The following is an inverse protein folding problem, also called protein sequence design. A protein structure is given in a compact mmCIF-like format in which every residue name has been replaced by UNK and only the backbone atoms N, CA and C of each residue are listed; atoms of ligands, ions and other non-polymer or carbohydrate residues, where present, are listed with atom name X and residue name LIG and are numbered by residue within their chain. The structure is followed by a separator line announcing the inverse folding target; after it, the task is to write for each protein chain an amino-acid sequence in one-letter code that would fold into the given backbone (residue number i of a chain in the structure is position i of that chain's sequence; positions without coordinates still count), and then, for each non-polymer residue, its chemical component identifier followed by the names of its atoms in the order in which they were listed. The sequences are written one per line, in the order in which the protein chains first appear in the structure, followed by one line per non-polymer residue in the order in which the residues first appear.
data_IF_748336862159
#
_entry.id   IF_748336862159
#
_cell.length_a   1.000
_cell.length_b   1.000
_cell.length_c   1.000
_cell.angle_alpha   90.00
_cell.angle_beta   90.00
_cell.angle_gamma   90.00
#
_symmetry.space_group_name_H-M   'P 1'
#
loop_
_entity.id
_entity.type
_entity.pdbx_description
1 polymer ?
#
# COMPACT_ATOMS: atom_id res chain seq x y z
N UNK A 1 19.31 5.72 -1.58
CA UNK A 1 18.97 5.69 -2.72
C UNK A 1 20.41 6.13 -3.25
N UNK A 2 20.56 4.76 -3.92
CA UNK A 2 21.72 5.07 -4.63
C UNK A 2 22.07 5.56 -6.04
N UNK A 3 22.16 7.16 -5.90
CA UNK A 3 22.76 8.43 -7.23
C UNK A 3 21.15 8.66 -7.55
N UNK A 4 21.75 9.90 -8.48
CA UNK A 4 20.58 10.58 -9.51
C UNK A 4 19.56 9.96 -9.92
N UNK A 5 19.70 9.29 -11.23
CA UNK A 5 18.87 8.23 -11.32
C UNK A 5 17.79 7.30 -11.18
N UNK A 6 18.23 6.94 -9.68
CA UNK A 6 17.20 6.44 -8.69
C UNK A 6 16.06 7.23 -8.29
N UNK A 7 17.07 9.03 -8.14
CA UNK A 7 15.72 9.77 -7.78
C UNK A 7 15.02 10.19 -8.80
N UNK A 8 15.26 10.01 -10.29
CA UNK A 8 14.67 10.05 -11.40
C UNK A 8 13.69 9.29 -11.76
N UNK A 9 13.91 7.79 -11.71
CA UNK A 9 12.99 6.74 -11.36
C UNK A 9 11.90 6.83 -10.58
N UNK A 10 11.91 7.27 -8.95
CA UNK A 10 11.28 7.45 -8.30
C UNK A 10 10.47 8.80 -8.30
N UNK A 11 11.22 9.71 -8.90
CA UNK A 11 10.33 10.77 -8.94
C UNK A 11 9.26 11.17 -9.74
N UNK A 12 8.15 10.74 -10.22
CA UNK A 12 7.58 10.61 -11.12
C UNK A 12 6.64 9.48 -11.15
N UNK A 13 6.30 8.83 -9.90
CA UNK A 13 5.31 7.71 -10.28
C UNK A 13 4.25 8.07 -9.76
N UNK A 14 3.36 7.29 -10.50
CA UNK A 14 1.99 7.56 -10.21
C UNK A 14 1.21 6.30 -9.77
N UNK A 15 2.15 4.91 -9.29
CA UNK A 15 1.36 3.66 -8.92
C UNK A 15 2.16 3.09 -7.90
N UNK A 16 1.84 2.64 -7.23
CA UNK A 16 2.70 2.05 -5.93
C UNK A 16 2.30 0.95 -5.73
N UNK A 17 2.89 -0.44 -6.09
CA UNK A 17 2.60 -1.73 -5.47
C UNK A 17 3.01 -2.25 -4.23
N UNK A 18 1.76 -2.43 -3.10
CA UNK A 18 2.51 -3.08 -1.96
C UNK A 18 1.35 -3.95 -1.02
N UNK A 19 2.00 -4.67 -0.30
CA UNK A 19 1.22 -5.07 0.56
C UNK A 19 0.29 -4.77 1.47
N UNK A 20 -0.80 -5.76 1.74
CA UNK A 20 -2.22 -5.05 2.44
C UNK A 20 -1.24 -5.42 4.44
N UNK A 21 -0.35 -6.33 4.40
CA UNK A 21 0.85 -6.54 5.66
C UNK A 21 1.66 -5.10 6.03
N UNK A 22 1.74 -4.36 5.14
CA UNK A 22 2.41 -3.02 5.28
C UNK A 22 1.41 -1.83 5.41
N UNK A 23 0.25 -2.05 5.04
CA UNK A 23 -0.69 -1.10 5.74
C UNK A 23 -1.32 -1.57 7.41
N UNK A 24 -1.47 -2.77 7.65
CA UNK A 24 -2.17 -3.29 8.30
C UNK A 24 -1.10 -4.21 9.55
N UNK A 25 -0.69 -3.29 10.58
CA UNK A 25 0.37 -4.72 11.10
C UNK A 25 -0.31 -5.33 12.08
N UNK A 26 0.10 -6.63 12.84
CA UNK A 26 -0.75 -7.42 13.54
C UNK A 26 -1.57 -7.28 14.27
N UNK A 27 -1.32 -5.82 15.03
CA UNK A 27 -2.00 -5.37 15.60
C UNK A 27 -3.62 -4.88 14.93
N UNK A 28 -3.15 -4.49 14.42
CA UNK A 28 -4.39 -3.88 13.08
C UNK A 28 -5.63 -4.07 13.21
N UNK A 29 -5.95 -5.85 12.67
CA UNK A 29 -7.37 -6.40 13.31
C UNK A 29 -7.74 -6.74 14.22
N UNK A 30 -8.96 -6.68 15.07
CA UNK A 30 -9.60 -6.89 16.34
C UNK A 30 -10.54 -7.88 16.26
N UNK A 31 -10.90 -8.49 16.88
CA UNK A 31 -11.94 -9.58 16.92
C UNK A 31 -13.35 -8.72 17.70
N UNK A 32 -14.50 -8.18 17.21
CA UNK A 32 -15.49 -7.29 17.59
C UNK A 32 -16.70 -8.72 18.16
N UNK A 33 -16.90 -9.42 17.47
CA UNK A 33 -18.03 -10.77 18.04
C UNK A 33 -17.50 -11.93 17.30
N UNK A 34 -17.98 -13.25 17.65
CA UNK A 34 -18.04 -14.35 17.46
C UNK A 34 -19.26 -15.05 17.16
N UNK A 35 -20.09 -15.31 16.46
CA UNK A 35 -21.69 -16.25 16.80
C UNK A 35 -20.95 -17.43 16.14
N UNK A 36 -22.09 -18.13 16.89
CA UNK A 36 -21.73 -19.60 16.65
C UNK A 36 -22.88 -20.41 16.41
N UNK A 37 -22.60 -21.58 15.28
CA UNK A 37 -24.12 -21.75 14.55
C UNK A 37 -24.33 -23.26 15.72
N UNK A 38 -25.45 -24.13 15.23
CA UNK A 38 -25.48 -25.21 15.73
C UNK A 38 -24.53 -26.40 15.77
N UNK A 39 -24.16 -26.70 16.51
CA UNK A 39 -23.52 -27.98 16.50
C UNK A 39 -21.54 -27.65 16.53
N UNK A 40 -22.01 -25.94 16.77
CA UNK A 40 -20.68 -25.39 16.91
C UNK A 40 -20.24 -25.53 18.12
N UNK A 41 -18.63 -25.00 18.64
CA UNK A 41 -17.99 -24.82 19.91
C UNK A 41 -17.37 -23.86 19.52
N UNK A 42 -17.55 -22.66 20.38
CA UNK A 42 -16.32 -21.17 20.27
C UNK A 42 -14.81 -21.86 20.31
N UNK A 43 -14.18 -23.01 21.83
CA UNK A 43 -13.01 -23.29 21.65
C UNK A 43 -12.64 -24.11 20.35
N UNK A 44 -13.55 -25.07 19.77
CA UNK A 44 -13.07 -25.56 18.92
C UNK A 44 -13.24 -24.06 17.59
N UNK A 45 -14.07 -23.41 17.13
CA UNK A 45 -13.79 -22.77 16.43
C UNK A 45 -12.64 -21.81 15.99
N UNK A 46 -12.32 -20.62 17.44
CA UNK A 46 -10.65 -20.42 17.44
C UNK A 46 -9.69 -21.40 17.38
N UNK A 47 -10.16 -22.56 17.62
CA UNK A 47 -8.62 -23.30 17.64
C UNK A 47 -8.79 -23.64 16.15
N UNK A 48 -9.23 -24.18 15.39
CA UNK A 48 -9.75 -24.30 13.92
C UNK A 48 -8.93 -22.75 12.98
N UNK A 49 -10.21 -21.91 13.14
CA UNK A 49 -9.42 -20.83 12.31
C UNK A 49 -7.96 -20.01 12.64
N UNK A 50 -6.98 -20.61 14.05
CA UNK A 50 -6.18 -20.30 14.49
C UNK A 50 -5.32 -20.94 13.60
N UNK A 51 -5.44 -22.25 13.69
CA UNK A 51 -4.82 -23.52 13.14
C UNK A 51 -4.30 -23.00 11.60
N UNK A 52 -5.13 -22.76 10.93
CA UNK A 52 -5.87 -22.53 9.28
C UNK A 52 -4.85 -21.18 9.12
N UNK A 53 -5.07 -20.17 10.33
CA UNK A 53 -4.40 -19.06 10.17
C UNK A 53 -3.17 -18.87 10.05
N UNK A 54 -2.37 -19.82 11.09
CA UNK A 54 -1.35 -19.45 10.88
C UNK A 54 -0.30 -20.02 10.41
N UNK A 55 -0.63 -20.98 9.66
CA UNK A 55 0.00 -21.60 8.08
C UNK A 55 -0.18 -20.48 7.12
N UNK A 56 -0.90 -19.57 7.32
CA UNK A 56 -1.58 -18.54 5.88
C UNK A 56 -0.32 -17.48 6.40
N UNK A 57 -0.24 -16.74 5.64
CA UNK A 57 -0.17 -15.04 5.46
C UNK A 57 -0.74 -13.99 5.41
N UNK A 58 -0.64 -12.95 6.30
CA UNK A 58 -2.08 -11.97 6.50
C UNK A 58 -1.77 -11.53 8.04
N UNK A 59 -2.67 -10.73 7.83
CA UNK A 59 -3.02 -9.89 9.13
C UNK A 59 -3.74 -10.83 10.26
N UNK A 60 -4.47 -11.29 10.00
CA UNK A 60 -5.12 -12.12 10.56
C UNK A 60 -4.73 -13.11 11.27
N UNK A 61 -3.36 -13.61 10.43
CA UNK A 61 -2.59 -14.86 11.80
C UNK A 61 -2.06 -13.89 13.29
N UNK A 62 -1.85 -12.59 13.12
CA UNK A 62 -1.70 -11.58 14.17
C UNK A 62 -2.20 -11.86 15.43
N UNK A 63 -3.49 -11.89 14.99
CA UNK A 63 -4.81 -11.65 15.83
C UNK A 63 -5.25 -13.45 16.15
N UNK A 64 -5.31 -14.05 15.50
CA UNK A 64 -5.64 -15.71 16.43
C UNK A 64 -4.67 -15.71 16.98
N UNK A 65 -3.61 -15.28 16.79
CA UNK A 65 -2.16 -15.94 17.55
C UNK A 65 -2.40 -14.74 18.98
N UNK A 66 -2.80 -14.08 19.16
CA UNK A 66 -3.35 -13.62 20.00
C UNK A 66 -4.06 -13.78 20.99
N UNK A 67 -5.42 -14.18 20.46
CA UNK A 67 -6.56 -15.23 20.88
C UNK A 67 -6.17 -16.13 21.47
N UNK A 68 -5.05 -17.23 20.81
CA UNK A 68 -4.84 -18.50 21.28
C UNK A 68 -3.44 -18.09 22.63
N UNK A 69 -3.44 -16.83 23.04
CA UNK A 69 -2.08 -16.21 23.73
C UNK A 69 -0.68 -16.98 23.61
N UNK A 70 -0.65 -17.03 21.99
CA UNK A 70 0.91 -17.00 21.35
C UNK A 70 1.04 -18.91 21.91
N UNK A 71 0.01 -19.54 22.29
CA UNK A 71 -0.12 -21.02 22.19
C UNK A 71 -0.01 -22.05 21.01
N UNK A 72 0.58 -22.00 20.34
CA UNK A 72 1.06 -22.51 19.30
C UNK A 72 1.38 -24.51 19.19
N UNK A 73 0.93 -25.04 20.20
CA UNK A 73 1.38 -26.10 21.16
C UNK A 73 -0.21 -26.80 21.00
N UNK A 74 -1.12 -26.00 21.39
CA UNK A 74 -2.39 -26.75 21.09
C UNK A 74 -3.73 -26.05 19.78
N UNK A 75 -2.69 -25.97 18.46
CA UNK A 75 -2.96 -26.03 17.29
C UNK A 75 -2.63 -27.19 16.69
N UNK A 76 -3.88 -27.36 15.81
CA UNK A 76 -4.19 -28.17 15.30
C UNK A 76 -3.31 -28.90 14.01
N UNK A 77 -2.90 -29.97 13.48
CA UNK A 77 -1.61 -29.93 12.60
C UNK A 77 -2.76 -29.92 11.00
N UNK A 78 -2.12 -28.70 10.50
CA UNK A 78 -2.96 -28.30 9.13
C UNK A 78 -2.35 -29.11 8.10
N UNK A 79 -3.00 -29.27 7.11
CA UNK A 79 -2.71 -30.70 5.99
C UNK A 79 -3.51 -29.90 4.65
N UNK A 80 -2.81 -30.20 3.47
CA UNK A 80 -3.27 -29.06 2.30
C UNK A 80 -4.04 -27.95 2.55
N UNK A 81 -3.87 -27.11 2.63
CA UNK A 81 -3.53 -25.54 2.72
C UNK A 81 -3.81 -25.01 1.39
N UNK A 82 -5.06 -24.73 0.65
CA UNK A 82 -5.23 -23.86 -0.33
C UNK A 82 -6.07 -22.73 -0.42
N UNK A 83 -5.26 -21.46 -0.73
CA UNK A 83 -6.06 -19.95 -0.77
C UNK A 83 -6.45 -19.59 -1.72
N UNK A 84 -7.94 -19.70 -1.86
CA UNK A 84 -8.28 -19.04 -2.98
C UNK A 84 -8.54 -17.42 -2.73
N UNK A 85 -7.72 -16.87 -3.41
CA UNK A 85 -7.32 -15.27 -3.00
C UNK A 85 -8.61 -14.11 -2.92
N UNK A 86 -8.96 -13.47 -2.58
CA UNK A 86 -10.05 -12.57 -1.87
C UNK A 86 -11.53 -13.17 -1.54
N UNK A 87 -11.22 -14.70 -1.40
CA UNK A 87 -12.23 -15.44 -1.32
C UNK A 87 -12.37 -16.24 0.22
N UNK A 88 -11.42 -17.00 0.58
CA UNK A 88 -10.62 -17.83 1.62
C UNK A 88 -9.74 -18.47 1.49
N UNK A 89 -9.74 -19.53 2.22
CA UNK A 89 -9.40 -20.89 2.87
C UNK A 89 -9.64 -22.27 2.64
N UNK A 90 -8.97 -23.24 2.19
CA UNK A 90 -9.67 -24.87 2.50
C UNK A 90 -8.31 -25.48 2.99
N UNK A 91 -8.86 -26.44 3.98
CA UNK A 91 -7.47 -27.09 4.87
C UNK A 91 -8.42 -28.13 5.24
N UNK A 92 -7.36 -29.36 5.75
CA UNK A 92 -7.44 -30.19 6.30
C UNK A 92 -7.00 -30.26 7.81
N UNK A 93 -7.68 -30.28 9.14
CA UNK A 93 -7.60 -29.77 10.43
C UNK A 93 -7.97 -31.03 11.09
N UNK A 94 -7.61 -31.97 12.13
CA UNK A 94 -8.28 -32.60 12.87
C UNK A 94 -9.21 -34.00 12.41
N UNK A 95 -8.58 -34.46 10.60
CA UNK A 95 -9.75 -35.10 10.04
C UNK A 95 -10.91 -34.30 9.79
N UNK A 96 -11.42 -33.03 9.90
CA UNK A 96 -11.99 -31.76 9.03
C UNK A 96 -11.79 -31.22 8.21
N UNK A 97 -12.47 -31.52 6.78
CA UNK A 97 -12.18 -30.30 6.37
C UNK A 97 -12.64 -29.15 6.75
N UNK A 98 -11.82 -27.81 6.50
CA UNK A 98 -12.29 -26.58 7.18
C UNK A 98 -12.22 -25.89 6.47
N UNK A 99 -13.02 -24.78 6.09
CA UNK A 99 -13.14 -24.24 4.72
C UNK A 99 -13.50 -22.40 5.76
N UNK A 100 -12.64 -21.59 5.77
CA UNK A 100 -12.70 -20.51 6.29
C UNK A 100 -12.67 -18.89 5.25
N UNK A 101 -13.99 -17.75 4.96
CA UNK A 101 -13.80 -17.03 4.01
C UNK A 101 -14.74 -15.83 3.64
N UNK A 102 -15.07 -15.71 2.88
CA UNK A 102 -16.74 -14.64 2.40
C UNK A 102 -17.55 -15.82 2.80
N UNK A 103 -18.89 -14.96 2.57
CA UNK A 103 -20.24 -15.36 2.34
C UNK A 103 -20.36 -16.15 0.68
N UNK A 104 -19.84 -15.27 -0.24
CA UNK A 104 -19.60 -15.67 -1.66
C UNK A 104 -18.82 -17.11 -2.06
N UNK A 105 -17.97 -17.39 -0.79
CA UNK A 105 -16.75 -18.29 -0.90
C UNK A 105 -17.45 -19.63 -0.37
N UNK A 106 -18.11 -19.60 0.90
CA UNK A 106 -19.00 -20.70 1.45
C UNK A 106 -19.96 -21.33 0.82
N UNK A 107 -20.49 -20.01 -0.11
CA UNK A 107 -21.73 -20.72 -1.18
C UNK A 107 -21.50 -21.07 -2.19
N UNK A 108 -20.22 -20.64 -2.62
CA UNK A 108 -19.70 -21.79 -3.59
C UNK A 108 -19.48 -22.97 -3.38
N UNK A 109 -18.76 -23.29 -2.30
CA UNK A 109 -18.54 -24.94 -1.68
C UNK A 109 -19.88 -25.45 -0.94
N UNK A 110 -21.05 -25.14 -1.20
CA UNK A 110 -22.29 -25.35 -0.80
C UNK A 110 -22.66 -25.56 0.23
N UNK A 111 -22.25 -24.86 1.74
CA UNK A 111 -22.79 -24.21 2.82
C UNK A 111 -23.42 -23.78 2.68
N UNK A 112 -24.86 -24.07 4.03
CA UNK A 112 -25.93 -23.17 3.76
C UNK A 112 -25.68 -22.24 5.17
N UNK A 113 -25.62 -20.83 4.82
CA UNK A 113 -25.22 -19.56 5.16
C UNK A 113 -26.52 -18.99 6.13
N UNK A 114 -26.58 -18.24 6.83
CA UNK A 114 -27.67 -17.29 7.35
C UNK A 114 -28.16 -16.24 6.16
N UNK A 115 -28.94 -15.85 6.33
CA UNK A 115 -29.89 -14.43 5.02
C UNK A 115 -28.64 -13.98 5.54
N UNK A 116 -28.65 -12.77 4.13
CA UNK A 116 -27.82 -11.73 3.68
C UNK A 116 -28.14 -10.54 4.96
N UNK A 117 -29.47 -10.54 6.18
CA UNK A 117 -30.12 -9.33 6.36
C UNK A 117 -29.27 -9.91 7.25
N UNK A 118 -28.69 -11.20 8.50
CA UNK A 118 -28.54 -11.43 8.83
C UNK A 118 -26.95 -10.97 9.08
N UNK A 119 -26.29 -11.03 8.15
CA UNK A 119 -24.94 -10.76 7.74
C UNK A 119 -24.96 -8.67 8.03
N UNK A 120 -25.42 -8.07 7.13
CA UNK A 120 -25.96 -6.85 7.60
C UNK A 120 -26.08 -6.12 8.81
N UNK A 121 -26.95 -6.87 9.74
CA UNK A 121 -26.90 -6.56 10.81
C UNK A 121 -26.00 -6.72 11.72
N UNK A 122 -25.14 -7.64 11.55
CA UNK A 122 -24.11 -8.06 12.65
C UNK A 122 -22.33 -7.42 12.01
N UNK A 123 -22.00 -7.28 10.41
CA UNK A 123 -21.42 -6.39 10.15
C UNK A 123 -21.57 -5.04 10.42
N UNK A 124 -22.72 -4.14 10.55
CA UNK A 124 -23.16 -2.74 10.79
C UNK A 124 -22.92 -2.27 9.62
N UNK A 125 -24.12 -2.61 8.85
CA UNK A 125 -24.49 -2.32 7.39
C UNK A 125 -22.81 -2.48 6.05
N UNK A 126 -21.63 -3.41 6.68
CA UNK A 126 -20.75 -3.15 6.19
C UNK A 126 -19.71 -2.79 6.81
N UNK A 127 -19.76 -2.10 7.39
CA UNK A 127 -18.20 -1.45 8.51
C UNK A 127 -17.34 -2.22 8.84
N UNK A 128 -17.94 -3.46 9.61
CA UNK A 128 -17.39 -4.85 9.56
C UNK A 128 -17.08 -5.36 9.17
N UNK A 129 -16.14 -6.80 8.99
CA UNK A 129 -15.84 -7.63 8.27
C UNK A 129 -16.24 -9.01 8.81
N UNK A 130 -17.32 -9.76 8.07
CA UNK A 130 -17.38 -10.90 8.43
C UNK A 130 -16.27 -12.21 7.67
N UNK A 131 -16.00 -13.30 8.51
CA UNK A 131 -15.36 -14.15 7.88
C UNK A 131 -15.91 -15.77 8.30
N UNK A 132 -16.77 -16.44 7.77
CA UNK A 132 -17.35 -17.42 7.90
C UNK A 132 -16.28 -18.59 8.47
N UNK A 133 -16.39 -19.77 9.18
CA UNK A 133 -15.65 -20.64 9.41
C UNK A 133 -17.06 -22.23 9.00
N UNK A 134 -16.80 -23.36 8.35
CA UNK A 134 -17.55 -24.43 8.32
C UNK A 134 -16.56 -25.57 8.23
N UNK A 135 -17.15 -26.46 9.46
CA UNK A 135 -16.44 -27.73 9.32
C UNK A 135 -16.79 -28.86 8.89
N UNK A 136 -16.64 -29.26 7.93
CA UNK A 136 -16.72 -30.43 6.89
C UNK A 136 -18.25 -30.13 6.40
N UNK A 137 -18.24 -29.70 5.74
CA UNK A 137 -19.30 -28.84 4.82
C UNK A 137 -20.75 -27.87 5.46
N UNK A 138 -20.51 -28.19 7.35
CA UNK A 138 -21.58 -27.53 8.40
C UNK A 138 -21.40 -26.16 8.82
N UNK A 139 -21.61 -24.95 8.72
CA UNK A 139 -21.38 -23.80 9.44
C UNK A 139 -21.17 -23.73 10.79
N UNK A 140 -20.23 -23.49 10.87
CA UNK A 140 -19.91 -23.51 13.15
C UNK A 140 -19.21 -22.09 13.41
N UNK A 141 -18.93 -20.69 12.84
CA UNK A 141 -18.94 -19.88 13.02
C UNK A 141 -19.10 -18.87 12.20
N UNK A 142 -19.08 -17.85 12.86
CA UNK A 142 -19.03 -16.10 11.95
C UNK A 142 -18.17 -15.30 12.95
N UNK A 143 -16.90 -14.89 12.51
CA UNK A 143 -15.86 -13.80 13.18
C UNK A 143 -16.45 -12.14 12.07
N UNK A 144 -16.74 -11.70 13.60
CA UNK A 144 -16.81 -9.97 13.42
C UNK A 144 -15.15 -9.40 13.72
N UNK A 145 -15.36 -8.91 12.46
CA UNK A 145 -13.59 -8.64 12.20
C UNK A 145 -13.57 -6.87 12.36
N UNK A 146 -12.87 -6.12 13.00
CA UNK A 146 -12.83 -4.73 12.68
C UNK A 146 -11.15 -4.66 12.47
N UNK A 147 -10.52 -3.74 11.08
CA UNK A 147 -9.31 -3.16 10.76
C UNK A 147 -9.60 -1.93 11.65
N UNK A 148 -8.14 -1.71 12.12
CA UNK A 148 -8.25 -0.19 12.63
C UNK A 148 -6.67 0.31 11.79
N UNK A 149 -6.71 1.35 11.50
CA UNK A 149 -5.44 2.23 10.30
C UNK A 149 -4.45 2.50 11.72
N UNK A 150 -3.46 2.18 11.31
CA UNK A 150 -2.05 2.63 12.20
C UNK A 150 -1.69 4.39 11.93
N UNK A 151 -1.44 4.71 12.86
CA UNK A 151 -1.18 6.52 12.79
C UNK A 151 0.41 6.74 11.68
N UNK A 152 1.51 5.93 12.00
CA UNK A 152 2.27 5.92 10.84
C UNK A 152 2.16 5.46 8.96
N UNK A 153 1.23 4.52 9.60
CA UNK A 153 0.41 4.43 7.98
C UNK A 153 -0.19 5.85 7.40
N UNK A 154 -1.12 5.92 8.21
CA UNK A 154 -2.55 7.12 7.73
C UNK A 154 -1.48 8.58 7.22
N UNK A 155 -0.36 8.76 8.17
CA UNK A 155 0.96 9.72 7.60
C UNK A 155 1.57 9.61 6.26
N UNK A 156 1.87 8.03 6.23
CA UNK A 156 2.23 8.05 4.56
C UNK A 156 1.35 7.96 3.50
N UNK A 157 0.28 7.22 3.84
CA UNK A 157 -0.98 7.53 2.55
C UNK A 157 -1.08 8.92 2.51
N UNK A 158 -0.99 10.10 3.45
CA UNK A 158 -1.85 11.34 3.25
C UNK A 158 -0.71 12.24 2.21
N UNK A 159 1.03 11.46 2.27
CA UNK A 159 2.27 12.09 1.53
C UNK A 159 1.74 11.10 -0.05
N UNK A 160 0.87 9.92 -0.20
CA UNK A 160 1.11 9.69 -0.98
C UNK A 160 -0.29 10.81 -1.78
N UNK A 161 -1.26 10.79 -1.22
CA UNK A 161 -2.70 11.41 -1.60
C UNK A 161 -2.07 12.48 -2.04
N UNK A 162 -1.15 13.55 -1.24
CA UNK A 162 -0.60 14.75 -1.67
C UNK A 162 -0.03 14.37 -3.31
N UNK A 163 0.72 13.69 -3.46
CA UNK A 163 1.20 13.48 -4.55
C UNK A 163 0.56 12.93 -5.33
N UNK A 164 -0.30 12.43 -5.34
CA UNK A 164 -1.68 11.77 -6.47
C UNK A 164 -0.91 10.20 -6.69
N UNK A 165 -0.20 9.43 -6.27
CA UNK A 165 0.22 8.34 -5.61
C UNK A 165 -1.12 7.22 -5.72
N UNK A 166 -1.63 6.43 -6.83
CA UNK A 166 -2.32 5.11 -6.12
C UNK A 166 -1.82 4.06 -6.13
N UNK A 167 -2.52 3.12 -5.36
CA UNK A 167 -2.07 2.25 -4.65
C UNK A 167 -2.45 1.26 -5.29
N UNK A 168 -2.06 -0.04 -5.68
CA UNK A 168 -2.30 -1.42 -6.02
C UNK A 168 -1.61 -2.05 -4.59
N UNK A 169 -2.93 -2.76 -3.81
CA UNK A 169 -2.70 -3.56 -2.96
C UNK A 169 -2.92 -4.97 -3.11
N UNK A 170 -1.66 -5.80 -2.38
CA UNK A 170 -2.00 -7.32 -2.52
C UNK A 170 -2.33 -7.67 -1.43
N UNK A 171 -3.43 -8.31 -1.14
CA UNK A 171 -3.88 -9.07 -0.08
C UNK A 171 -4.46 -10.39 0.23
N UNK A 172 -4.02 -11.13 1.18
CA UNK A 172 -4.16 -12.20 1.66
C UNK A 172 -4.96 -12.35 2.54
N UNK A 173 -5.47 -11.85 2.98
CA UNK A 173 -6.98 -11.74 3.91
C UNK A 173 -7.86 -11.62 3.12
N UNK A 174 -8.59 -12.61 2.97
CA UNK A 174 -10.24 -12.73 2.56
C UNK A 174 -11.18 -11.79 2.64
N UNK A 175 -11.02 -11.48 3.19
CA UNK A 175 -11.98 -10.18 4.05
C UNK A 175 -12.04 -8.89 3.85
N UNK A 176 -10.66 -8.89 3.44
CA UNK A 176 -10.30 -7.37 3.43
C UNK A 176 -10.05 -6.30 2.22
N UNK A 177 -11.03 -5.55 1.91
CA UNK A 177 -11.61 -4.94 0.56
C UNK A 177 -10.92 -3.58 0.24
N UNK A 178 -10.87 -2.65 -0.84
CA UNK A 178 -10.34 -1.79 -0.72
C UNK A 178 -11.40 -0.70 -0.23
N UNK A 179 -12.67 -0.82 -0.23
CA UNK A 179 -13.62 -0.10 0.80
C UNK A 179 -13.19 -0.25 2.08
N UNK A 180 -12.82 -1.15 2.78
CA UNK A 180 -12.21 -1.23 4.11
C UNK A 180 -11.15 -0.57 4.49
N UNK A 181 -10.13 -0.43 3.44
CA UNK A 181 -8.83 0.13 3.60
C UNK A 181 -8.98 1.35 3.57
N UNK A 182 -10.13 1.99 2.62
CA UNK A 182 -10.39 3.47 2.37
C UNK A 182 -11.03 4.21 3.57
N UNK A 183 -12.03 3.04 4.11
CA UNK A 183 -12.65 4.00 5.47
C UNK A 183 -11.76 3.96 6.57
N UNK A 184 -10.68 2.87 7.25
CA UNK A 184 -10.06 2.65 7.67
C UNK A 184 -8.74 4.07 7.96
N UNK A 185 -8.59 4.39 6.74
CA UNK A 185 -7.99 5.11 6.44
C UNK A 185 -8.50 6.61 6.09
N UNK A 186 -9.47 7.02 6.37
CA UNK A 186 -10.35 7.74 5.58
C UNK A 186 -9.96 8.64 4.37
N UNK A 187 -9.81 7.82 2.94
CA UNK A 187 -8.49 8.08 1.93
C UNK A 187 -10.05 8.07 1.02
N UNK A 188 -10.15 9.05 -0.16
CA UNK A 188 -10.56 9.33 -0.99
C UNK A 188 -11.08 7.71 -1.88
N UNK A 189 -11.97 8.15 -2.78
CA UNK A 189 -12.63 7.00 -3.81
C UNK A 189 -11.43 6.73 -4.54
N UNK A 190 -11.28 5.41 -5.35
CA UNK A 190 -10.46 5.54 -6.24
C UNK A 190 -8.46 5.45 -6.20
N UNK A 191 -8.27 6.27 -4.98
CA UNK A 191 -7.20 5.92 -4.41
C UNK A 191 -6.59 4.73 -4.31
N UNK A 192 -7.36 3.53 -3.57
CA UNK A 192 -6.55 1.92 -3.72
C UNK A 192 -7.62 1.29 -4.57
N UNK A 193 -6.45 0.41 -5.01
CA UNK A 193 -7.14 -1.05 -5.96
C UNK A 193 -6.86 -2.30 -5.11
N UNK A 194 -7.66 -3.10 -4.84
CA UNK A 194 -7.24 -4.23 -4.36
C UNK A 194 -6.88 -5.23 -5.35
N UNK A 195 -5.55 -6.21 -5.96
CA UNK A 195 -5.39 -7.01 -6.75
C UNK A 195 -6.41 -8.24 -6.73
N UNK A 196 -6.79 -8.44 -7.62
CA UNK A 196 -7.25 -9.69 -7.42
C UNK A 196 -5.97 -11.12 -8.35
N UNK A 197 -6.48 -12.33 -8.14
CA UNK A 197 -5.49 -13.01 -8.31
C UNK A 197 -5.16 -13.06 -10.12
N UNK A 198 -5.77 -12.80 -10.97
CA UNK A 198 -5.34 -12.54 -12.21
C UNK A 198 -4.39 -11.50 -12.48
N UNK A 199 -4.50 -10.42 -11.95
CA UNK A 199 -4.12 -9.59 -11.51
C UNK A 199 -2.18 -9.65 -10.73
N UNK A 200 -2.29 -10.04 -9.33
CA UNK A 200 -1.32 -10.15 -9.33
C UNK A 200 -0.53 -11.95 -9.90
N UNK A 201 -0.97 -12.70 -10.97
CA UNK A 201 -0.42 -13.63 -11.53
C UNK A 201 0.49 -12.88 -12.96
N UNK A 202 -0.68 -11.47 -13.52
CA UNK A 202 -0.14 -10.85 -14.62
C UNK A 202 1.18 -10.16 -14.42
N UNK A 203 1.27 -9.37 -12.76
CA UNK A 203 2.33 -8.64 -12.56
C UNK A 203 3.41 -9.66 -12.37
N UNK A 204 3.74 -10.41 -11.95
CA UNK A 204 4.55 -12.14 -11.60
C UNK A 204 5.48 -12.25 -12.50
N UNK A 205 3.53 -12.19 -13.80
CA UNK A 205 4.60 -13.06 -14.78
C UNK A 205 4.91 -11.65 -15.90
N UNK A 206 4.94 -10.79 -15.46
CA UNK A 206 5.61 -9.32 -16.32
C UNK A 206 7.31 -9.85 -16.26
N UNK A 207 7.92 -9.95 -17.23
CA UNK A 207 9.17 -9.99 -17.56
C UNK A 207 10.00 -9.05 -16.96
N UNK A 208 10.78 -9.01 -15.69
CA UNK A 208 11.59 -7.83 -15.34
C UNK A 208 12.40 -7.47 -16.19
N UNK A 209 13.00 -6.12 -16.45
CA UNK A 209 13.63 -5.38 -16.69
C UNK A 209 15.26 -5.12 -16.46
N UNK A 210 15.84 -5.91 -17.24
CA UNK A 210 17.31 -6.16 -16.68
C UNK A 210 18.07 -4.96 -16.10
N UNK A 211 17.49 -3.99 -16.43
CA UNK A 211 17.83 -2.70 -15.73
C UNK A 211 16.75 -1.84 -14.32
N UNK A 212 16.11 -3.33 -13.86
CA UNK A 212 15.66 -3.22 -12.72
C UNK A 212 16.75 -3.07 -11.69
N UNK A 213 17.05 -2.04 -11.05
CA UNK A 213 17.82 -1.89 -9.91
C UNK A 213 16.62 -1.69 -8.70
N UNK A 214 17.12 -1.60 -7.76
CA UNK A 214 17.06 -1.38 -6.54
C UNK A 214 17.31 0.16 -6.01
N UNK A 215 16.14 0.93 -6.57
CA UNK A 215 15.89 1.97 -6.67
C UNK A 215 16.19 3.11 -5.21
N UNK A 216 15.71 2.09 -3.82
CA UNK A 216 15.79 2.68 -2.68
C UNK A 216 15.53 1.55 -1.60
N UNK A 217 16.70 1.67 -0.54
CA UNK A 217 16.26 0.99 0.67
C UNK A 217 15.96 1.76 1.63
N UNK A 218 14.44 1.43 2.23
CA UNK A 218 13.94 1.96 3.65
C UNK A 218 14.01 1.54 4.66
N UNK A 219 13.76 1.90 6.08
CA UNK A 219 13.67 1.52 6.90
C UNK A 219 11.99 0.55 6.88
N UNK A 220 12.02 -0.42 7.70
CA UNK A 220 10.36 -1.70 7.70
C UNK A 220 9.24 -0.44 8.06
N UNK A 221 9.18 0.21 7.77
CA UNK A 221 8.24 1.29 7.99
C UNK A 221 7.55 1.92 6.68
N UNK A 222 6.33 2.01 6.44
CA UNK A 222 5.76 2.91 5.54
C UNK A 222 5.68 4.14 5.51
N UNK A 223 5.85 5.10 6.39
CA UNK A 223 6.35 6.68 6.73
C UNK A 223 7.77 6.59 5.79
N UNK A 224 8.47 5.74 5.87
CA UNK A 224 10.29 6.03 5.60
C UNK A 224 9.56 5.57 3.83
N UNK A 225 9.03 4.92 3.64
CA UNK A 225 8.85 4.19 2.35
C UNK A 225 8.29 5.71 1.83
N UNK A 226 7.21 6.12 1.95
CA UNK A 226 6.54 7.31 1.37
C UNK A 226 7.15 8.70 1.60
N UNK A 227 8.27 8.63 2.74
CA UNK A 227 9.03 10.27 2.85
C UNK A 227 10.04 9.69 1.85
N UNK A 228 10.65 8.99 1.64
CA UNK A 228 11.73 8.66 0.45
C UNK A 228 10.97 8.69 -0.96
N UNK A 229 9.80 8.28 -1.35
CA UNK A 229 9.19 8.99 -2.30
C UNK A 229 9.26 10.36 -2.90
N UNK A 230 8.26 11.10 -1.59
CA UNK A 230 8.15 12.48 -1.28
C UNK A 230 9.76 13.28 -1.76
N UNK A 231 11.17 12.83 -1.20
CA UNK A 231 12.08 13.25 -1.18
C UNK A 231 12.84 13.04 -2.91
N UNK A 232 12.46 12.18 -3.48
CA UNK A 232 12.91 12.05 -4.63
C UNK A 232 11.93 12.90 -5.64
N UNK A 233 10.62 12.81 -5.62
CA UNK A 233 9.55 14.22 -6.47
C UNK A 233 10.08 15.67 -5.78
N UNK A 234 10.26 15.86 -4.99
CA UNK A 234 11.20 16.99 -4.45
C UNK A 234 12.70 17.93 -4.72
N UNK A 235 13.40 16.91 -5.50
CA UNK A 235 14.36 17.12 -6.25
C UNK A 235 14.25 16.92 -7.15
N UNK A 236 13.36 16.41 -7.82
CA UNK A 236 13.09 15.64 -9.71
C UNK A 236 12.31 17.38 -9.57
N UNK A 237 11.43 17.95 -9.13
CA UNK A 237 10.93 19.38 -9.26
C UNK A 237 11.93 20.65 -9.10
N UNK A 238 12.90 20.26 -7.91
CA UNK A 238 13.99 21.25 -7.61
C UNK A 238 14.74 21.30 -9.14
N UNK A 239 14.89 20.22 -9.63
CA UNK A 239 15.70 20.20 -10.95
C UNK A 239 15.50 20.75 -12.21
N UNK A 240 13.97 20.63 -12.47
CA UNK A 240 13.12 20.99 -13.23
C UNK A 240 13.11 22.51 -13.56
N UNK A 241 12.77 22.84 -12.01
CA UNK A 241 12.81 24.14 -12.02
C UNK A 241 13.79 25.11 -11.94
N UNK A 242 15.11 24.10 -11.64
CA UNK A 242 16.65 25.44 -11.88
C UNK A 242 16.62 25.11 -13.57
N UNK A 243 16.38 24.06 -14.15
CA UNK A 243 17.22 23.70 -15.29
C UNK A 243 16.20 24.99 -16.64
N UNK A 244 14.77 25.38 -15.58
CA UNK A 244 14.24 26.45 -16.58
C UNK A 244 14.20 27.53 -16.48
N UNK A 245 14.82 28.01 -14.73
CA UNK A 245 15.91 29.40 -14.60
C UNK A 245 17.45 29.36 -15.81
N UNK A 246 17.49 28.12 -15.61
CA UNK A 246 19.24 28.31 -16.50
C UNK A 246 18.58 28.55 -18.13
N UNK A 247 17.59 27.99 -18.78
CA UNK A 247 17.16 28.51 -20.35
C UNK A 247 16.80 29.87 -20.60
N UNK A 248 16.17 30.13 -18.75
CA UNK A 248 15.75 31.40 -19.26
C UNK A 248 17.49 32.30 -19.19
N UNK A 249 18.01 32.16 -18.34
CA UNK A 249 19.37 32.74 -18.32
C UNK A 249 20.17 32.94 -19.76
N UNK A 250 19.94 31.85 -20.44
CA UNK A 250 20.59 31.11 -21.66
C UNK A 250 20.03 32.60 -22.60
N UNK A 251 18.63 32.38 -23.04
CA UNK A 251 18.11 33.28 -23.58
C UNK A 251 17.79 34.79 -23.52
N UNK A 252 18.06 35.38 -22.26
CA UNK A 252 18.30 36.42 -21.87
C UNK A 252 19.73 37.21 -21.98
N UNK A 253 20.97 36.01 -22.66
CA UNK A 253 22.25 35.88 -22.82
C UNK A 253 22.26 36.62 -24.46
N UNK A 254 21.30 35.76 -25.11
CA UNK A 254 21.68 36.00 -26.37
C UNK A 254 21.03 36.54 -26.77
N UNK A 255 19.95 37.33 -26.54
CA UNK A 255 19.41 38.70 -26.38
C UNK A 255 20.03 39.70 -26.32
N UNK A 256 20.94 40.15 -25.48
CA UNK A 256 21.99 40.47 -24.71
C UNK A 256 23.06 41.14 -25.72
N UNK A 257 23.57 39.87 -26.11
CA UNK A 257 24.47 39.94 -27.19
C UNK A 257 24.45 40.59 -28.30
N UNK A 258 23.15 39.70 -28.66
CA UNK A 258 22.22 40.67 -30.04
C UNK A 258 22.20 42.02 -29.96
N UNK A 259 21.53 42.57 -29.10
CA UNK A 259 21.55 44.27 -28.55
C UNK A 259 22.90 44.92 -28.84
N UNK A 260 24.20 44.27 -27.83
CA UNK A 260 25.57 45.15 -27.87
C UNK A 260 25.93 44.81 -29.03
N UNK A 261 25.80 43.62 -29.74
CA UNK A 261 26.16 43.82 -31.28
C UNK A 261 25.89 44.57 -32.65
N UNK A 262 24.49 44.82 -32.33
CA UNK A 262 23.77 45.45 -32.91
C UNK A 262 23.97 47.08 -32.97
N UNK A 263 24.24 47.49 -31.18
CA UNK A 263 24.77 48.84 -31.18
C UNK A 263 26.36 49.13 -30.99
N UNK A 264 26.99 48.08 -31.40
CA UNK A 264 28.23 48.14 -31.70
C UNK A 264 29.46 48.26 -30.37
N UNK A 265 28.18 47.89 -29.08
CA UNK A 265 29.16 48.30 -27.62
C UNK A 265 29.36 46.93 -27.30
N UNK A 266 29.69 45.59 -28.26
CA UNK A 266 30.01 44.32 -27.63
C UNK A 266 31.72 44.03 -26.95
N UNK A 267 32.10 45.40 -27.40
CA UNK A 267 34.02 45.53 -26.98
C UNK A 267 33.55 46.29 -25.51
N UNK A 268 32.66 46.59 -25.17
CA UNK A 268 32.71 47.14 -23.73
C UNK A 268 31.93 46.02 -22.37
N UNK A 269 32.03 44.77 -23.40
CA UNK A 269 31.64 43.53 -22.46
C UNK A 269 32.72 43.08 -21.66
N UNK A 270 33.09 43.40 -20.38
CA UNK A 270 33.87 43.11 -19.23
C UNK A 270 33.70 41.15 -18.93
N UNK A 271 34.90 41.03 -18.63
CA UNK A 271 34.83 39.24 -17.98
C UNK A 271 34.20 39.60 -16.56
N UNK A 272 34.58 40.47 -15.78
CA UNK A 272 33.43 40.36 -14.73
C UNK A 272 31.99 41.28 -14.80
N UNK A 273 31.46 41.34 -15.56
CA UNK A 273 30.00 41.92 -15.92
C UNK A 273 29.82 40.65 -16.22
N UNK A 274 30.19 39.50 -17.02
CA UNK A 274 29.27 38.25 -17.30
C UNK A 274 30.03 37.52 -16.47
N UNK A 275 30.78 37.60 -15.44
CA UNK A 275 30.88 36.69 -14.12
C UNK A 275 29.43 37.11 -13.22
N UNK A 276 29.58 38.18 -12.79
CA UNK A 276 28.49 38.73 -12.00
C UNK A 276 26.51 37.94 -12.61
N UNK A 277 26.70 38.55 -14.23
CA UNK A 277 25.70 38.22 -14.59
C UNK A 277 25.28 36.38 -14.15
N UNK A 278 26.23 35.85 -14.49
CA UNK A 278 25.94 33.99 -13.83
C UNK A 278 26.05 33.95 -12.64
N UNK A 279 26.77 34.90 -11.58
CA UNK A 279 26.62 34.80 -10.40
C UNK A 279 25.39 35.14 -9.60
N UNK A 280 24.72 36.01 -10.52
CA UNK A 280 22.83 36.58 -9.97
C UNK A 280 21.97 35.14 -10.50
N UNK A 281 22.32 34.60 -11.79
CA UNK A 281 21.50 33.74 -12.42
C UNK A 281 21.70 32.70 -11.21
N UNK A 282 22.57 32.27 -11.12
CA UNK A 282 22.97 31.09 -10.16
C UNK A 282 22.51 31.09 -8.71
N UNK A 283 22.34 32.52 -8.19
CA UNK A 283 21.95 32.83 -7.09
C UNK A 283 20.41 32.21 -7.10
N UNK A 284 19.75 33.05 -8.33
CA UNK A 284 18.37 33.13 -8.30
C UNK A 284 18.04 31.56 -8.74
N UNK A 285 18.76 30.51 -9.19
CA UNK A 285 18.09 29.12 -9.23
C UNK A 285 18.45 28.30 -7.98
N UNK A 286 19.13 29.41 -6.88
CA UNK A 286 19.31 28.17 -5.83
C UNK A 286 18.15 29.00 -5.02
N UNK A 287 17.69 30.01 -5.03
CA UNK A 287 16.96 30.50 -4.16
C UNK A 287 15.04 29.72 -4.82
N UNK A 288 15.00 30.16 -6.07
CA UNK A 288 13.55 29.23 -6.30
C UNK A 288 13.65 27.69 -6.30
N UNK A 289 14.78 26.97 -6.24
CA UNK A 289 15.54 25.42 -5.58
C UNK A 289 14.47 25.47 -3.98
N UNK A 290 15.41 26.19 -3.39
CA UNK A 290 15.00 26.49 -1.84
C UNK A 290 13.68 26.83 -1.32
N UNK A 291 13.10 27.36 -2.22
CA UNK A 291 11.56 27.88 -1.78
C UNK A 291 10.77 26.46 -2.65
N UNK A 292 11.22 25.60 -2.89
CA UNK A 292 9.93 24.75 -3.64
C UNK A 292 10.35 23.42 -2.58
N UNK A 293 11.49 23.46 -2.25
CA UNK A 293 11.76 22.11 -0.94
C UNK A 293 11.42 22.48 0.37
N UNK A 294 10.71 23.72 0.31
CA UNK A 294 10.04 24.14 1.24
C UNK A 294 8.25 24.36 1.46
N UNK A 295 7.82 24.03 0.43
CA UNK A 295 6.05 24.07 0.00
C UNK A 295 6.07 22.69 -0.45
#
# INVERSE_FOLDING_TARGET
MPGWQAIEQLGGIDTLQIDADDLFTADSAQLEDIRIFKGGRIDRAILYAASVLNESHGTLKGLFRQIVEERTDILFPVKDLEQHHGLGFSAWCDNNRILMGTRRYLEQEGVPLPDEEYEMQHSKNGELQILYLAVSGNLHAMFVLKYVGGRNVARGLAVLQKENIRLLVTCQDPSLTAHHITEAYRLPEGMITVLDQEQCNAIKAAPADPEDTCCMIHLKAFASLTGGLQAADQAQNAESSATTVQMVSVLFSIIIAALLTSAGSIWELSVATVLMYQAAWSALSIAVCALKQHN
#
